data_IF_699042519737
#
_entry.id   IF_699042519737
#
_cell.length_a   1.000
_cell.length_b   1.000
_cell.length_c   1.000
_cell.angle_alpha   90.00
_cell.angle_beta   90.00
_cell.angle_gamma   90.00
#
_symmetry.space_group_name_H-M   'P 1'
#
loop_
_entity.id
_entity.type
_entity.pdbx_description
1 polymer ?
#
# COMPACT_ATOMS: atom_id res chain seq x y z
N UNK A 1 -2.93 10.17 35.99
CA UNK A 1 -4.25 11.16 35.58
C UNK A 1 -3.30 12.24 35.09
N UNK A 2 -3.79 12.49 33.82
CA UNK A 2 -3.29 13.75 33.54
C UNK A 2 -3.49 14.90 34.35
N UNK A 3 -2.43 16.24 34.47
CA UNK A 3 -3.07 17.34 35.14
C UNK A 3 -3.12 18.45 34.19
N UNK A 4 -4.33 19.21 35.28
CA UNK A 4 -4.88 20.37 34.34
C UNK A 4 -4.37 21.12 33.61
N UNK A 5 -2.93 21.40 33.55
CA UNK A 5 -2.09 21.97 32.69
C UNK A 5 -2.28 21.31 31.60
N UNK A 6 -1.59 19.99 31.33
CA UNK A 6 -1.71 19.09 30.29
C UNK A 6 -2.84 19.57 29.82
N UNK A 7 -4.31 19.07 30.13
CA UNK A 7 -5.52 19.23 29.18
C UNK A 7 -5.13 20.51 28.82
N UNK A 8 -5.37 21.76 29.53
CA UNK A 8 -5.46 23.11 28.95
C UNK A 8 -4.60 23.20 27.53
N UNK A 9 -3.08 22.91 27.48
CA UNK A 9 -2.19 22.99 26.65
C UNK A 9 -2.67 21.64 25.42
N UNK A 10 -3.27 20.75 25.45
CA UNK A 10 -3.68 20.21 24.53
C UNK A 10 -5.13 20.61 23.65
N UNK A 11 -5.82 20.89 24.39
CA UNK A 11 -7.30 21.35 24.26
C UNK A 11 -7.28 22.80 23.23
N UNK A 12 -6.01 23.91 24.23
CA UNK A 12 -5.72 24.82 23.44
C UNK A 12 -4.84 24.91 22.07
N UNK A 13 -4.12 24.01 22.28
CA UNK A 13 -3.22 23.33 20.86
C UNK A 13 -4.11 23.05 19.92
N UNK A 14 -5.40 22.30 20.18
CA UNK A 14 -6.05 21.61 18.93
C UNK A 14 -6.56 22.99 18.46
N UNK A 15 -7.34 24.20 19.16
CA UNK A 15 -8.18 25.06 18.64
C UNK A 15 -6.60 26.12 17.94
N UNK A 16 -5.73 26.09 18.45
CA UNK A 16 -4.35 26.99 17.61
C UNK A 16 -4.55 26.75 16.42
N UNK A 17 -3.67 28.11 15.80
CA UNK A 17 -3.74 28.34 14.38
C UNK A 17 -2.86 27.20 13.70
N UNK A 18 -1.39 27.42 14.72
CA UNK A 18 -0.66 26.38 14.30
C UNK A 18 -1.14 24.66 13.86
N UNK A 19 -2.43 24.14 14.56
CA UNK A 19 -3.01 23.04 14.57
C UNK A 19 -4.05 23.70 12.90
N UNK A 20 -5.05 24.22 13.14
CA UNK A 20 -6.11 24.93 12.53
C UNK A 20 -5.43 25.13 10.74
N UNK A 21 -4.13 25.77 10.63
CA UNK A 21 -3.63 25.42 9.57
C UNK A 21 -3.38 24.12 8.86
N UNK A 22 -3.46 23.31 9.26
CA UNK A 22 -3.37 21.95 9.03
C UNK A 22 -4.74 21.11 9.22
N UNK A 23 -5.45 21.11 10.00
CA UNK A 23 -6.25 20.11 10.68
C UNK A 23 -7.81 20.35 10.04
N UNK A 24 -8.29 19.72 9.07
CA UNK A 24 -8.99 20.21 8.29
C UNK A 24 -10.57 19.75 9.36
N UNK A 25 -10.29 18.73 10.36
CA UNK A 25 -11.24 18.31 11.06
C UNK A 25 -11.78 19.72 11.49
N UNK A 26 -10.97 20.22 12.79
CA UNK A 26 -11.15 21.16 13.44
C UNK A 26 -11.68 22.40 12.56
N UNK A 27 -11.22 22.62 11.84
CA UNK A 27 -11.41 23.89 10.85
C UNK A 27 -12.83 23.82 10.50
N UNK A 28 -13.23 22.45 9.60
CA UNK A 28 -14.98 22.15 9.22
C UNK A 28 -16.15 22.64 10.36
N UNK A 29 -15.50 22.27 11.24
CA UNK A 29 -16.63 21.81 12.44
C UNK A 29 -16.14 23.48 12.99
N UNK A 30 -15.35 24.34 13.63
CA UNK A 30 -15.96 25.55 13.70
C UNK A 30 -16.17 26.54 12.81
N UNK A 31 -15.99 26.41 11.45
CA UNK A 31 -16.73 26.80 10.35
C UNK A 31 -18.04 26.58 10.22
N UNK A 32 -18.34 25.34 10.32
CA UNK A 32 -19.94 24.85 10.17
C UNK A 32 -20.75 25.22 11.51
N UNK A 33 -20.38 25.65 12.94
CA UNK A 33 -20.92 26.15 13.71
C UNK A 33 -21.22 27.24 14.13
N UNK A 34 -22.45 27.98 14.31
CA UNK A 34 -23.17 29.27 15.00
C UNK A 34 -22.52 29.59 15.95
N UNK A 35 -21.39 30.91 15.72
CA UNK A 35 -20.60 31.43 16.85
C UNK A 35 -19.41 30.93 17.39
N UNK A 36 -19.01 29.67 16.25
CA UNK A 36 -17.68 29.00 16.93
C UNK A 36 -17.25 27.75 17.85
N UNK A 37 -18.59 27.65 18.30
CA UNK A 37 -19.09 26.80 19.73
C UNK A 37 -18.61 25.05 18.61
N UNK A 38 -17.69 24.24 19.98
CA UNK A 38 -17.92 23.10 19.73
C UNK A 38 -17.64 22.15 20.30
N UNK A 39 -18.64 20.52 20.73
CA UNK A 39 -18.70 20.04 21.86
C UNK A 39 -17.72 19.59 22.66
N UNK A 40 -17.61 19.56 23.67
CA UNK A 40 -16.52 18.71 24.04
C UNK A 40 -16.37 17.29 24.16
N UNK A 41 -17.07 16.71 23.58
CA UNK A 41 -17.34 15.21 22.75
C UNK A 41 -16.27 15.19 21.22
N UNK A 42 -16.01 16.35 20.91
CA UNK A 42 -15.21 15.52 19.69
C UNK A 42 -13.96 15.59 19.92
N UNK A 43 -13.46 16.17 21.58
CA UNK A 43 -11.84 16.41 21.66
C UNK A 43 -11.83 15.44 22.56
N UNK A 44 -13.05 14.16 23.04
CA UNK A 44 -12.78 12.72 23.65
C UNK A 44 -12.36 11.66 22.25
N UNK A 45 -13.20 11.99 21.22
CA UNK A 45 -12.74 11.03 20.00
C UNK A 45 -11.17 11.41 19.66
N UNK A 46 -10.44 12.15 20.20
CA UNK A 46 -9.06 12.49 19.19
C UNK A 46 -8.14 11.77 20.35
N UNK A 47 -6.88 11.40 19.35
CA UNK A 47 -6.13 10.13 19.76
C UNK A 47 -5.24 9.96 21.24
N UNK A 48 -5.05 11.82 21.29
CA UNK A 48 -4.16 11.84 22.19
C UNK A 48 -4.95 12.30 23.69
N UNK A 49 -5.97 12.63 23.36
CA UNK A 49 -7.26 12.87 24.96
C UNK A 49 -7.33 11.48 25.14
N UNK A 50 -7.67 10.71 24.26
CA UNK A 50 -8.36 9.01 24.95
C UNK A 50 -6.41 8.57 25.34
N UNK A 51 -5.40 8.85 24.80
CA UNK A 51 -4.58 8.25 25.75
C UNK A 51 -4.34 8.70 27.17
N UNK A 52 -4.99 9.93 27.57
CA UNK A 52 -4.76 10.57 28.57
C UNK A 52 -5.45 10.46 29.56
N UNK A 53 -6.70 9.41 28.84
CA UNK A 53 -7.40 8.99 29.85
C UNK A 53 -8.56 10.06 30.58
N UNK A 54 -8.79 11.29 29.88
CA UNK A 54 -9.60 12.13 30.46
C UNK A 54 -10.87 12.31 30.21
N UNK A 55 -11.58 12.53 30.89
CA UNK A 55 -13.32 12.72 30.92
C UNK A 55 -13.82 13.54 30.40
N UNK A 56 -14.93 14.35 30.37
CA UNK A 56 -15.68 15.65 29.24
C UNK A 56 -15.55 16.33 30.66
N UNK A 57 -15.98 16.10 31.65
CA UNK A 57 -15.51 16.67 33.17
C UNK A 57 -14.62 17.17 33.50
N UNK A 58 -13.55 16.56 33.43
CA UNK A 58 -12.46 16.94 33.53
C UNK A 58 -11.30 18.07 32.21
N UNK A 59 -12.09 17.66 30.98
CA UNK A 59 -12.13 19.06 30.08
C UNK A 59 -12.77 20.25 30.17
N UNK A 60 -14.12 20.15 30.90
CA UNK A 60 -14.98 21.42 31.27
C UNK A 60 -14.01 21.90 32.35
N UNK A 61 -13.98 21.33 32.94
CA UNK A 61 -13.03 22.16 34.49
C UNK A 61 -11.73 22.82 34.00
N UNK A 62 -11.06 21.68 33.27
CA UNK A 62 -9.67 22.31 33.08
C UNK A 62 -9.78 23.89 31.89
N UNK A 63 -11.04 23.36 31.45
CA UNK A 63 -11.21 24.93 30.59
C UNK A 63 -11.68 26.04 31.31
N UNK A 64 -12.53 25.99 32.88
CA UNK A 64 -12.77 27.12 33.28
C UNK A 64 -11.13 28.05 33.09
N UNK A 65 -10.33 27.79 33.64
CA UNK A 65 -8.78 28.36 33.70
C UNK A 65 -8.11 28.65 32.58
N UNK A 66 -8.90 28.36 31.03
CA UNK A 66 -7.85 28.96 29.98
C UNK A 66 -7.67 30.58 29.59
N UNK A 67 -6.72 30.32 28.92
CA UNK A 67 -6.97 31.88 28.57
C UNK A 67 -6.91 32.13 26.92
N UNK A 68 -7.12 31.44 26.41
CA UNK A 68 -7.24 31.38 25.10
C UNK A 68 -8.55 30.73 24.20
N UNK A 69 -8.83 30.49 25.30
CA UNK A 69 -10.09 29.49 24.97
C UNK A 69 -11.44 30.32 25.47
N UNK A 70 -12.74 30.22 25.14
CA UNK A 70 -13.85 30.12 25.91
C UNK A 70 -14.96 28.74 25.93
N UNK A 71 -15.82 28.70 27.64
CA UNK A 71 -16.42 27.84 27.68
C UNK A 71 -17.54 27.94 28.17
N UNK A 72 -18.97 27.16 27.84
CA UNK A 72 -20.31 27.42 28.35
C UNK A 72 -19.93 26.08 28.74
N UNK A 73 -19.62 26.05 29.89
CA UNK A 73 -19.80 24.91 30.87
C UNK A 73 -21.35 23.81 31.45
N UNK A 74 -22.42 24.83 30.78
CA UNK A 74 -23.77 24.29 31.33
C UNK A 74 -23.89 23.25 29.80
N UNK A 75 -24.08 24.07 28.74
CA UNK A 75 -23.54 23.03 27.29
C UNK A 75 -22.53 22.33 26.55
N UNK A 76 -21.87 22.03 27.45
CA UNK A 76 -20.47 21.29 27.33
C UNK A 76 -19.57 21.45 26.16
N UNK A 77 -19.96 23.55 25.54
CA UNK A 77 -19.48 23.56 24.17
C UNK A 77 -18.09 24.48 24.78
N UNK A 78 -17.30 24.22 23.55
CA UNK A 78 -15.96 25.36 23.79
C UNK A 78 -15.62 26.12 22.58
N UNK A 79 -14.84 27.57 22.56
CA UNK A 79 -14.61 28.12 21.40
C UNK A 79 -13.34 28.41 21.60
N UNK A 80 -12.55 28.93 20.26
CA UNK A 80 -11.68 29.92 20.32
C UNK A 80 -11.61 31.55 20.88
N UNK A 81 -11.00 31.88 21.96
CA UNK A 81 -11.40 33.05 22.20
C UNK A 81 -11.88 33.95 21.01
N UNK A 82 -12.42 35.22 21.70
CA UNK A 82 -13.16 36.40 21.06
C UNK A 82 -13.73 35.45 19.26
N UNK A 83 -14.10 34.25 18.97
CA UNK A 83 -14.19 33.55 18.14
C UNK A 83 -13.45 34.04 16.70
N UNK A 84 -11.99 34.24 17.19
CA UNK A 84 -10.65 34.37 16.41
C UNK A 84 -11.32 33.59 14.85
N UNK A 85 -10.52 34.63 13.85
CA UNK A 85 -11.00 33.87 12.41
C UNK A 85 -9.73 32.96 12.07
N UNK A 86 -10.38 31.99 11.77
CA UNK A 86 -9.25 30.54 10.80
C UNK A 86 -8.66 31.22 10.26
N UNK A 87 -7.15 30.40 10.47
CA UNK A 87 -6.42 30.34 9.56
C UNK A 87 -6.76 29.34 8.02
N UNK A 88 -6.05 30.24 7.21
CA UNK A 88 -5.92 29.53 5.74
C UNK A 88 -5.44 28.06 5.85
N UNK A 89 -6.09 27.05 5.40
CA UNK A 89 -5.86 25.98 5.16
C UNK A 89 -4.88 25.57 4.62
N UNK A 90 -3.21 25.38 5.09
CA UNK A 90 -2.20 24.45 4.40
C UNK A 90 -2.34 23.25 3.55
N UNK A 91 -3.13 23.60 2.74
CA UNK A 91 -3.28 21.83 2.05
C UNK A 91 -1.77 21.19 1.86
N UNK A 92 -1.05 20.50 2.86
CA UNK A 92 0.05 19.37 2.26
C UNK A 92 -1.25 18.62 1.33
N UNK A 93 -0.47 19.00 0.11
CA UNK A 93 -0.42 17.73 -1.17
C UNK A 93 -0.51 16.31 -0.59
N UNK A 94 -1.39 16.09 0.58
CA UNK A 94 -1.54 14.06 0.73
C UNK A 94 -1.83 13.87 -0.86
N UNK A 95 -1.08 13.14 -1.40
CA UNK A 95 -1.91 12.00 -2.32
C UNK A 95 -2.15 11.02 -1.62
N UNK A 96 -3.38 11.06 -1.92
CA UNK A 96 -4.69 10.35 -1.13
C UNK A 96 -5.96 10.29 -1.89
N UNK A 97 -5.98 10.13 -2.60
CA UNK A 97 -7.41 9.93 -3.69
C UNK A 97 -8.46 9.01 -2.72
N UNK A 98 -8.71 9.13 -1.77
CA UNK A 98 -9.29 8.23 -1.12
C UNK A 98 -11.24 8.10 -1.73
N UNK A 99 -11.56 9.04 -1.87
CA UNK A 99 -13.01 9.41 -2.62
C UNK A 99 -12.91 8.50 -3.75
N UNK A 100 -12.28 9.81 -5.05
CA UNK A 100 -12.33 9.04 -5.92
C UNK A 100 -11.90 7.61 -6.71
N UNK A 101 -11.20 7.11 -5.74
CA UNK A 101 -10.25 5.52 -5.66
C UNK A 101 -11.89 4.62 -5.07
N UNK A 102 -12.12 5.07 -4.50
CA UNK A 102 -13.70 4.51 -3.81
C UNK A 102 -14.47 3.84 -4.70
N UNK A 103 -15.29 5.39 -5.28
CA UNK A 103 -15.94 5.63 -6.65
C UNK A 103 -15.48 4.90 -7.88
N UNK A 104 -14.31 5.01 -8.30
CA UNK A 104 -13.66 4.10 -9.19
C UNK A 104 -13.74 3.03 -9.64
N UNK A 105 -13.25 2.05 -7.55
CA UNK A 105 -13.39 0.47 -7.77
C UNK A 105 -14.30 -0.10 -7.87
N UNK A 106 -15.17 0.97 -7.12
CA UNK A 106 -16.87 0.50 -6.97
C UNK A 106 -17.31 0.60 -8.49
N UNK A 107 -17.03 1.25 -9.61
CA UNK A 107 -17.49 1.52 -10.98
C UNK A 107 -17.19 0.37 -11.93
N UNK A 108 -15.43 -0.10 -11.49
CA UNK A 108 -14.83 -1.41 -12.02
C UNK A 108 -15.15 -2.65 -11.46
N UNK A 109 -15.83 -2.46 -10.32
CA UNK A 109 -16.09 -3.54 -9.63
C UNK A 109 -17.22 -4.34 -10.44
N UNK A 110 -18.78 -2.97 -10.44
CA UNK A 110 -20.35 -3.24 -11.45
C UNK A 110 -19.76 -3.77 -13.00
N UNK A 111 -18.80 -2.58 -13.47
CA UNK A 111 -18.83 -3.43 -15.01
C UNK A 111 -17.58 -4.70 -14.97
N UNK A 112 -17.29 -5.16 -14.09
CA UNK A 112 -16.19 -6.27 -13.83
C UNK A 112 -17.89 -7.77 -13.90
N UNK A 113 -18.66 -7.31 -13.21
CA UNK A 113 -19.83 -8.13 -13.18
C UNK A 113 -20.66 -8.24 -14.51
N UNK A 114 -20.87 -7.13 -15.07
CA UNK A 114 -21.60 -6.93 -16.93
C UNK A 114 -20.81 -7.63 -17.51
N UNK A 115 -19.46 -7.63 -17.31
CA UNK A 115 -18.57 -8.18 -18.04
C UNK A 115 -18.39 -9.76 -18.50
N UNK A 116 -18.70 -10.64 -16.96
CA UNK A 116 -18.70 -11.54 -16.66
C UNK A 116 -20.10 -12.56 -16.72
N UNK A 117 -21.12 -11.54 -16.50
CA UNK A 117 -22.38 -12.11 -16.60
C UNK A 117 -22.58 -12.15 -18.56
N UNK A 118 -22.30 -11.16 -19.32
CA UNK A 118 -22.16 -11.61 -20.78
C UNK A 118 -21.30 -12.23 -21.42
N UNK A 119 -19.78 -12.97 -20.43
CA UNK A 119 -18.84 -13.76 -20.70
C UNK A 119 -19.20 -14.99 -21.10
N UNK A 120 -19.90 -15.49 -19.74
CA UNK A 120 -19.65 -16.92 -18.95
C UNK A 120 -20.99 -17.27 -19.47
N UNK A 121 -20.42 -18.60 -20.20
CA UNK A 121 -21.32 -19.55 -20.85
C UNK A 121 -22.38 -20.25 -20.00
N UNK A 122 -23.66 -20.44 -20.92
CA UNK A 122 -25.37 -20.87 -20.23
C UNK A 122 -24.90 -22.22 -19.51
N UNK A 123 -23.56 -23.53 -20.05
CA UNK A 123 -23.68 -24.57 -19.49
C UNK A 123 -22.55 -24.56 -19.73
N UNK A 124 -21.18 -25.23 -18.52
CA UNK A 124 -20.14 -25.44 -18.68
C UNK A 124 -19.64 -26.84 -18.55
N UNK A 125 -18.80 -27.58 -19.15
CA UNK A 125 -18.37 -28.72 -18.36
C UNK A 125 -16.71 -28.95 -18.07
N UNK A 126 -16.32 -29.16 -16.98
CA UNK A 126 -15.19 -29.05 -16.58
C UNK A 126 -14.57 -30.01 -15.53
N UNK A 127 -13.35 -30.85 -16.58
CA UNK A 127 -12.56 -31.79 -16.74
C UNK A 127 -11.52 -31.59 -15.41
N UNK A 128 -10.82 -32.50 -14.90
CA UNK A 128 -9.90 -32.87 -14.40
C UNK A 128 -9.04 -33.22 -15.15
N UNK A 129 -8.05 -33.24 -15.30
CA UNK A 129 -6.75 -34.09 -15.82
C UNK A 129 -5.58 -34.24 -15.04
N UNK A 130 -5.04 -35.55 -15.00
CA UNK A 130 -4.02 -36.24 -14.04
C UNK A 130 -3.33 -36.49 -15.01
N UNK A 131 -1.40 -36.31 -14.86
CA UNK A 131 -0.56 -36.85 -15.72
C UNK A 131 -0.26 -38.46 -15.52
N UNK A 132 -0.25 -38.91 -16.07
CA UNK A 132 0.52 -40.25 -16.06
C UNK A 132 1.85 -40.47 -16.14
N UNK A 133 2.56 -39.50 -16.50
CA UNK A 133 3.79 -39.21 -16.90
C UNK A 133 4.58 -38.75 -16.00
N UNK A 134 5.73 -39.96 -15.16
CA UNK A 134 6.36 -39.42 -13.89
C UNK A 134 6.95 -38.49 -14.04
N UNK A 135 7.85 -38.06 -15.42
CA UNK A 135 9.56 -37.32 -15.50
C UNK A 135 9.18 -36.37 -16.21
N UNK A 136 8.14 -35.81 -17.12
CA UNK A 136 7.96 -35.06 -18.04
C UNK A 136 6.45 -33.96 -17.46
N UNK A 137 7.06 -32.61 -16.54
CA UNK A 137 5.77 -31.66 -16.34
C UNK A 137 4.67 -31.60 -17.60
N UNK A 138 3.56 -31.82 -17.47
CA UNK A 138 2.70 -31.00 -18.62
C UNK A 138 2.31 -29.58 -18.64
N UNK A 139 2.28 -29.35 -19.64
CA UNK A 139 1.65 -28.03 -19.89
C UNK A 139 0.21 -27.77 -20.06
N UNK A 140 0.02 -26.79 -19.41
CA UNK A 140 -1.98 -26.49 -20.17
C UNK A 140 -1.99 -26.37 -21.77
N UNK A 141 -0.91 -25.80 -22.21
CA UNK A 141 -0.99 -25.35 -24.16
C UNK A 141 -0.82 -26.63 -24.79
N UNK A 142 0.06 -27.41 -23.76
CA UNK A 142 -0.27 -28.75 -24.61
C UNK A 142 -1.54 -29.23 -25.09
N UNK A 143 -2.29 -29.61 -23.74
CA UNK A 143 -3.25 -29.63 -23.25
C UNK A 143 -4.58 -29.16 -24.46
N UNK A 144 -4.44 -27.52 -24.24
CA UNK A 144 -4.67 -26.61 -25.40
C UNK A 144 -4.85 -27.35 -26.53
N UNK A 145 -3.42 -27.31 -27.19
CA UNK A 145 -3.65 -27.60 -29.02
C UNK A 145 -3.96 -29.20 -29.05
N UNK A 146 -3.33 -29.91 -27.47
CA UNK A 146 -4.22 -31.42 -28.01
C UNK A 146 -5.81 -31.30 -28.22
N UNK A 147 -6.82 -30.76 -27.32
CA UNK A 147 -7.96 -30.67 -27.80
C UNK A 147 -8.41 -29.60 -28.99
N UNK A 148 -7.87 -28.98 -29.51
CA UNK A 148 -8.12 -27.86 -31.10
C UNK A 148 -7.95 -29.12 -32.42
N UNK A 149 -6.51 -29.82 -31.90
CA UNK A 149 -5.80 -30.37 -33.47
C UNK A 149 -6.85 -31.41 -33.52
N UNK A 150 -7.19 -32.47 -32.13
CA UNK A 150 -7.46 -34.20 -32.04
C UNK A 150 -9.19 -34.04 -32.50
N UNK A 151 -9.83 -33.17 -31.12
CA UNK A 151 -11.25 -32.97 -31.18
C UNK A 151 -11.96 -31.62 -31.77
N UNK A 152 -10.98 -31.41 -31.95
CA UNK A 152 -11.67 -30.03 -33.18
C UNK A 152 -12.47 -28.88 -31.94
N UNK A 153 -12.01 -28.47 -30.50
CA UNK A 153 -12.77 -28.15 -29.66
C UNK A 153 -11.75 -26.79 -28.99
N UNK A 154 -12.13 -25.93 -28.55
CA UNK A 154 -11.40 -24.78 -27.75
C UNK A 154 -11.76 -24.81 -26.25
N UNK A 155 -10.95 -24.61 -25.27
CA UNK A 155 -11.45 -24.56 -23.71
C UNK A 155 -11.57 -23.25 -24.00
N UNK A 156 -12.60 -22.75 -22.83
CA UNK A 156 -12.66 -21.77 -22.71
C UNK A 156 -11.84 -21.42 -21.26
N UNK A 157 -11.27 -22.04 -20.62
CA UNK A 157 -10.23 -21.82 -19.66
C UNK A 157 -9.41 -23.30 -19.66
N UNK A 158 -7.92 -23.07 -19.62
CA UNK A 158 -7.13 -24.55 -19.37
C UNK A 158 -5.97 -23.87 -18.59
N UNK A 159 -5.70 -24.86 -17.55
CA UNK A 159 -4.29 -24.54 -16.53
C UNK A 159 -4.25 -25.86 -16.11
N UNK A 160 -2.69 -25.84 -15.83
CA UNK A 160 -2.14 -26.93 -15.41
C UNK A 160 -1.37 -26.70 -14.45
N UNK A 161 -0.96 -27.47 -13.26
CA UNK A 161 -0.01 -26.77 -12.02
C UNK A 161 1.69 -27.31 -12.95
N UNK A 162 2.02 -26.31 -12.31
CA UNK A 162 3.68 -26.30 -12.50
C UNK A 162 4.39 -27.76 -11.72
N UNK A 163 4.00 -27.83 -10.60
CA UNK A 163 4.70 -28.09 -9.59
C UNK A 163 3.87 -29.56 -9.21
N UNK A 164 2.73 -29.65 -9.38
CA UNK A 164 2.21 -30.76 -9.61
C UNK A 164 2.02 -31.61 -10.61
N UNK A 165 0.73 -32.83 -10.68
CA UNK A 165 0.55 -33.54 -11.90
C UNK A 165 -1.15 -33.86 -11.86
N UNK A 166 -1.39 -32.24 -11.73
CA UNK A 166 -3.11 -32.10 -12.01
C UNK A 166 -3.05 -30.70 -12.86
N UNK A 167 -4.49 -30.87 -13.42
CA UNK A 167 -4.97 -29.63 -13.58
C UNK A 167 -6.37 -29.74 -14.29
N UNK A 168 -6.71 -28.65 -14.80
CA UNK A 168 -8.38 -28.68 -15.33
C UNK A 168 -8.46 -27.62 -16.44
N UNK A 169 -9.59 -28.31 -17.18
CA UNK A 169 -10.33 -27.20 -18.43
C UNK A 169 -11.56 -27.32 -18.72
N UNK A 170 -11.95 -26.51 -18.66
CA UNK A 170 -13.75 -25.43 -19.53
C UNK A 170 -13.65 -25.94 -20.71
N UNK A 171 -14.99 -26.83 -20.83
CA UNK A 171 -15.43 -26.58 -22.75
C UNK A 171 -16.65 -25.66 -22.27
N UNK A 172 -17.17 -25.13 -23.33
CA UNK A 172 -18.40 -24.59 -23.52
C UNK A 172 -19.60 -25.44 -23.96
N UNK A 173 -20.93 -26.20 -23.70
CA UNK A 173 -21.57 -26.93 -23.66
C UNK A 173 -22.17 -27.18 -24.84
N UNK A 174 -22.22 -25.81 -25.02
CA UNK A 174 -23.11 -25.38 -26.07
C UNK A 174 -22.25 -25.65 -27.67
N UNK A 175 -20.61 -25.79 -27.54
CA UNK A 175 -19.36 -26.05 -28.19
C UNK A 175 -19.19 -27.35 -28.51
N UNK A 176 -19.64 -28.56 -27.83
CA UNK A 176 -19.08 -29.68 -27.95
C UNK A 176 -20.03 -30.48 -27.98
N UNK A 177 -19.98 -31.46 -28.78
CA UNK A 177 -21.26 -32.45 -28.38
C UNK A 177 -20.82 -33.48 -27.73
N UNK A 178 -21.83 -34.07 -26.94
CA UNK A 178 -21.78 -35.41 -26.08
C UNK A 178 -20.54 -36.72 -26.76
N UNK A 179 -20.93 -36.85 -28.11
CA UNK A 179 -19.72 -37.90 -28.48
C UNK A 179 -18.29 -37.82 -28.21
N UNK A 180 -18.21 -35.86 -28.58
CA UNK A 180 -17.50 -35.61 -28.02
C UNK A 180 -16.60 -35.66 -26.72
N UNK A 181 -17.52 -35.32 -25.87
CA UNK A 181 -17.32 -35.56 -24.47
C UNK A 181 -16.89 -37.35 -23.59
N UNK A 182 -17.46 -38.62 -24.72
CA UNK A 182 -17.31 -39.63 -23.97
C UNK A 182 -15.97 -39.93 -24.52
N UNK A 183 -15.10 -39.50 -26.10
CA UNK A 183 -14.04 -39.57 -26.54
C UNK A 183 -12.77 -38.89 -25.78
N UNK A 184 -13.45 -37.94 -25.38
CA UNK A 184 -11.86 -37.33 -24.12
C UNK A 184 -11.90 -37.65 -23.22
N UNK A 185 -12.90 -38.50 -22.53
CA UNK A 185 -12.85 -39.19 -21.12
C UNK A 185 -12.93 -40.29 -21.39
N UNK A 186 -12.93 -41.44 -22.51
CA UNK A 186 -12.17 -42.34 -22.61
C UNK A 186 -10.55 -42.64 -23.14
N UNK A 187 -10.47 -41.83 -23.99
CA UNK A 187 -9.07 -41.72 -24.86
C UNK A 187 -7.78 -41.17 -23.47
N UNK A 188 -8.73 -40.23 -22.91
CA UNK A 188 -7.23 -38.95 -22.41
C UNK A 188 -6.58 -38.30 -23.07
N UNK A 189 -5.25 -37.67 -23.01
CA UNK A 189 -4.53 -37.77 -23.63
C UNK A 189 -3.56 -38.06 -24.00
N UNK A 190 -2.53 -38.20 -24.95
CA UNK A 190 -1.52 -38.78 -25.30
C UNK A 190 -1.28 -38.09 -26.24
N UNK A 191 0.70 -37.42 -26.42
CA UNK A 191 1.10 -36.55 -27.09
C UNK A 191 2.67 -37.06 -27.17
N UNK A 192 2.83 -37.67 -28.46
CA UNK A 192 4.29 -38.33 -28.05
C UNK A 192 4.35 -39.68 -27.51
N UNK A 193 5.31 -39.97 -27.18
CA UNK A 193 5.55 -41.33 -26.29
C UNK A 193 6.11 -40.87 -25.01
N UNK A 194 5.66 -38.89 -24.75
CA UNK A 194 6.51 -38.39 -23.40
C UNK A 194 5.29 -37.92 -22.15
N UNK A 195 3.98 -38.07 -22.95
CA UNK A 195 3.18 -37.20 -22.25
C UNK A 195 1.62 -38.31 -22.34
N UNK A 196 1.45 -38.77 -21.01
CA UNK A 196 0.09 -38.58 -21.17
C UNK A 196 -0.70 -38.53 -19.89
N UNK A 197 -2.17 -38.32 -20.04
CA UNK A 197 -2.86 -37.63 -19.03
C UNK A 197 -4.46 -38.62 -18.97
N UNK A 198 -4.80 -38.94 -17.57
CA UNK A 198 -6.60 -39.16 -17.98
C UNK A 198 -7.27 -38.15 -17.29
N UNK A 199 -8.15 -38.18 -18.29
CA UNK A 199 -9.10 -36.85 -18.02
C UNK A 199 -10.50 -37.65 -17.21
N UNK A 200 -11.24 -37.08 -16.27
CA UNK A 200 -11.94 -37.16 -15.75
C UNK A 200 -13.33 -35.93 -15.60
N UNK A 201 -14.18 -36.17 -15.23
CA UNK A 201 -15.27 -35.09 -15.08
C UNK A 201 -15.16 -34.57 -13.77
N UNK A 202 -15.55 -33.34 -13.68
CA UNK A 202 -15.06 -32.86 -12.01
C UNK A 202 -16.66 -32.49 -12.12
N UNK A 203 -16.77 -33.07 -11.02
CA UNK A 203 -18.32 -33.02 -10.15
C UNK A 203 -18.32 -33.30 -8.53
N UNK A 204 -18.99 -32.68 -7.92
CA UNK A 204 -19.69 -32.76 -6.59
C UNK A 204 -18.76 -32.54 -6.00
N UNK A 205 -17.74 -32.85 -4.13
CA UNK A 205 -16.74 -32.06 -4.26
C UNK A 205 -15.78 -31.78 -4.91
N UNK A 206 -15.70 -32.28 -5.93
CA UNK A 206 -14.40 -31.99 -6.69
C UNK A 206 -14.53 -30.88 -7.64
N UNK A 207 -15.65 -30.43 -7.93
CA UNK A 207 -16.56 -29.42 -8.30
C UNK A 207 -16.07 -27.88 -7.19
N UNK A 208 -16.50 -27.78 -6.16
CA UNK A 208 -16.62 -27.09 -5.26
C UNK A 208 -15.42 -26.83 -5.09
N UNK A 209 -14.23 -27.44 -5.06
CA UNK A 209 -12.45 -27.11 -4.69
C UNK A 209 -12.12 -26.59 -5.98
N UNK A 210 -12.77 -26.81 -7.49
CA UNK A 210 -12.38 -26.45 -8.56
C UNK A 210 -12.56 -24.62 -8.40
N UNK A 211 -14.11 -24.04 -7.95
CA UNK A 211 -14.15 -22.92 -8.02
C UNK A 211 -13.30 -21.92 -6.44
N UNK A 212 -13.29 -22.94 -5.72
CA UNK A 212 -12.54 -22.35 -4.25
C UNK A 212 -11.08 -21.76 -4.86
N UNK A 213 -10.31 -23.14 -5.69
CA UNK A 213 -9.14 -22.88 -5.79
C UNK A 213 -8.80 -22.15 -6.71
N UNK A 214 -10.02 -21.91 -8.20
CA UNK A 214 -9.39 -21.57 -9.58
C UNK A 214 -10.21 -20.99 -10.35
N UNK A 215 -11.67 -20.75 -8.97
CA UNK A 215 -12.82 -19.97 -9.96
C UNK A 215 -12.81 -18.38 -10.04
N UNK A 216 -11.87 -17.99 -9.65
CA UNK A 216 -11.51 -16.42 -9.20
C UNK A 216 -10.58 -16.20 -10.13
N UNK A 217 -9.53 -17.27 -10.72
CA UNK A 217 -9.05 -16.93 -12.54
C UNK A 217 -9.49 -17.61 -13.36
N UNK A 218 -10.37 -18.22 -13.32
CA UNK A 218 -11.49 -18.70 -14.36
C UNK A 218 -12.36 -17.67 -15.31
N UNK A 219 -13.23 -17.00 -13.70
CA UNK A 219 -14.13 -15.72 -13.89
C UNK A 219 -12.90 -14.17 -14.42
N UNK A 220 -11.73 -14.34 -14.10
CA UNK A 220 -11.10 -13.42 -14.83
C UNK A 220 -10.42 -13.64 -16.03
N UNK A 221 -10.40 -15.09 -16.66
CA UNK A 221 -9.86 -15.23 -17.61
C UNK A 221 -10.91 -14.96 -18.54
N UNK A 222 -12.07 -14.94 -18.15
CA UNK A 222 -14.00 -14.83 -19.20
C UNK A 222 -14.02 -13.36 -19.31
N UNK A 223 -13.54 -12.46 -18.23
CA UNK A 223 -13.54 -11.06 -17.92
C UNK A 223 -12.34 -10.55 -19.49
N UNK A 224 -11.81 -10.84 -19.29
CA UNK A 224 -10.36 -10.90 -20.19
C UNK A 224 -11.09 -11.02 -21.53
N UNK A 225 -11.32 -11.99 -21.79
CA UNK A 225 -11.98 -12.18 -23.20
C UNK A 225 -12.87 -11.74 -23.49
N UNK A 226 -14.05 -11.41 -23.24
CA UNK A 226 -15.07 -10.50 -23.27
C UNK A 226 -14.93 -8.77 -23.89
N UNK A 227 -13.43 -8.43 -23.04
CA UNK A 227 -12.74 -7.13 -23.57
C UNK A 227 -12.33 -7.03 -24.72
N UNK A 228 -12.49 -6.29 -25.64
CA UNK A 228 -11.79 -6.01 -26.98
C UNK A 228 -10.46 -5.73 -26.49
N UNK A 229 -9.57 -6.45 -27.89
CA UNK A 229 -7.73 -6.33 -27.65
C UNK A 229 -7.44 -5.09 -27.39
N UNK A 230 -7.74 -3.79 -27.54
CA UNK A 230 -7.55 -2.42 -27.16
C UNK A 230 -7.38 -2.70 -25.03
N UNK A 231 -8.47 -2.81 -24.74
CA UNK A 231 -8.74 -2.91 -23.42
C UNK A 231 -7.93 -3.93 -22.78
N UNK A 232 -7.31 -5.03 -23.24
CA UNK A 232 -6.62 -5.92 -22.88
C UNK A 232 -5.18 -5.17 -23.04
N UNK A 233 -4.68 -4.48 -24.66
CA UNK A 233 -3.46 -4.16 -24.34
C UNK A 233 -3.59 -2.91 -23.23
N UNK A 234 -4.20 -1.78 -23.42
CA UNK A 234 -4.33 -0.99 -21.92
C UNK A 234 -3.75 -1.65 -20.48
N UNK A 235 -4.81 -2.89 -19.82
CA UNK A 235 -4.43 -3.39 -18.40
C UNK A 235 -2.91 -4.03 -18.95
N UNK A 236 -2.84 -4.74 -19.94
CA UNK A 236 -1.43 -5.18 -19.68
C UNK A 236 0.11 -3.78 -19.65
N UNK A 237 -0.09 -2.11 -20.28
CA UNK A 237 0.19 -1.99 -20.45
C UNK A 237 0.19 -1.24 -18.64
N UNK A 238 -0.88 -1.25 -18.57
CA UNK A 238 -1.21 -0.49 -17.14
C UNK A 238 0.13 -1.87 -16.03
N UNK A 239 -0.36 -2.85 -15.79
CA UNK A 239 0.13 -3.65 -15.57
C UNK A 239 2.13 -3.18 -15.45
N UNK A 240 2.80 -3.55 -16.79
CA UNK A 240 3.97 -3.13 -16.98
C UNK A 240 4.34 -1.76 -16.28
N UNK A 241 3.77 -0.65 -16.46
CA UNK A 241 3.67 0.58 -15.83
C UNK A 241 3.89 0.55 -14.10
N UNK A 242 2.86 -0.68 -13.20
CA UNK A 242 2.93 -0.99 -12.01
C UNK A 242 3.96 -1.36 -11.66
N UNK A 243 4.37 -2.53 -12.61
CA UNK A 243 5.25 -3.06 -12.30
C UNK A 243 6.80 -2.27 -12.27
N UNK A 244 7.00 -1.40 -12.98
CA UNK A 244 8.15 -0.23 -13.31
C UNK A 244 8.44 0.70 -12.14
N UNK A 245 7.23 1.03 -12.00
CA UNK A 245 7.00 1.93 -10.81
C UNK A 245 7.48 1.41 -9.35
N UNK A 246 6.70 0.16 -9.23
CA UNK A 246 7.63 -0.69 -7.90
C UNK A 246 8.63 -0.95 -7.68
N UNK A 247 9.21 -1.20 -9.23
CA UNK A 247 11.09 -1.39 -9.46
C UNK A 247 11.33 0.06 -8.87
N UNK A 248 10.73 1.13 -9.79
CA UNK A 248 11.45 2.95 -9.22
C UNK A 248 11.39 3.03 -7.74
N UNK A 249 10.32 2.45 -6.55
CA UNK A 249 10.07 2.38 -5.11
C UNK A 249 11.22 1.93 -4.46
N UNK A 250 11.94 0.88 -5.10
CA UNK A 250 12.62 0.19 -4.64
C UNK A 250 14.15 1.15 -3.87
N UNK A 251 14.64 0.98 -2.45
CA UNK A 251 15.84 1.67 -1.99
C UNK A 251 16.69 1.01 -1.37
N UNK A 252 17.83 1.23 -2.12
CA UNK A 252 19.26 0.56 -1.40
C UNK A 252 19.71 1.56 -0.24
N UNK A 253 20.00 0.74 0.63
CA UNK A 253 20.21 1.46 1.78
C UNK A 253 21.43 0.52 2.45
N UNK A 254 22.62 1.43 2.52
CA UNK A 254 23.80 0.58 3.48
C UNK A 254 24.28 -0.97 2.90
N UNK A 255 23.83 -1.29 1.66
CA UNK A 255 23.97 -2.46 0.83
C UNK A 255 22.83 -3.40 1.29
N UNK A 256 21.55 -2.93 1.92
CA UNK A 256 19.71 -4.05 2.01
C UNK A 256 19.31 -3.60 0.91
N UNK A 257 17.95 -3.99 0.59
CA UNK A 257 17.27 -3.80 -0.16
C UNK A 257 15.79 -3.02 0.60
N UNK A 258 15.26 -2.03 0.34
CA UNK A 258 13.83 -1.75 1.20
C UNK A 258 12.93 -1.71 -0.30
N UNK A 259 11.78 -2.27 -0.07
CA UNK A 259 10.50 -2.06 -1.43
C UNK A 259 9.86 -0.76 -1.38
N UNK A 260 10.08 0.16 -0.24
CA UNK A 260 9.96 1.38 -0.41
C UNK A 260 10.12 2.07 0.81
N UNK A 261 9.90 3.65 0.99
CA UNK A 261 10.24 4.61 2.39
C UNK A 261 9.79 4.06 3.46
N UNK A 262 8.68 3.84 3.38
CA UNK A 262 8.00 2.87 4.88
C UNK A 262 9.11 2.39 5.72
N UNK A 263 9.58 0.90 4.43
CA UNK A 263 9.91 -0.03 5.39
C UNK A 263 11.34 0.49 6.21
N UNK A 264 12.24 1.45 5.17
CA UNK A 264 13.19 2.17 5.67
C UNK A 264 12.80 2.74 6.75
N UNK A 265 11.94 3.55 7.03
CA UNK A 265 11.58 4.00 8.12
C UNK A 265 11.28 3.69 9.23
N UNK A 266 10.59 2.65 9.23
CA UNK A 266 10.30 1.42 10.57
C UNK A 266 11.47 0.66 10.69
N UNK A 267 12.80 0.67 9.91
CA UNK A 267 14.15 0.37 10.36
C UNK A 267 14.56 0.84 11.17
N UNK A 268 14.31 2.53 10.69
CA UNK A 268 15.11 3.30 11.83
C UNK A 268 13.93 3.82 13.50
N UNK A 269 13.03 3.93 12.95
CA UNK A 269 11.97 3.83 14.46
C UNK A 269 12.12 2.21 15.20
N UNK A 270 12.41 1.15 14.58
CA UNK A 270 13.06 0.12 15.17
C UNK A 270 14.01 0.28 16.39
N UNK A 271 15.09 1.03 15.60
CA UNK A 271 16.08 1.54 16.44
C UNK A 271 15.91 2.55 17.16
N UNK A 272 15.28 3.52 17.06
CA UNK A 272 14.39 4.23 18.90
C UNK A 272 14.04 3.47 19.40
N UNK A 273 12.85 2.43 18.98
CA UNK A 273 12.20 1.62 20.25
C UNK A 273 12.89 0.74 21.25
N UNK A 274 13.96 -0.03 20.05
CA UNK A 274 14.40 -1.41 20.84
C UNK A 274 16.13 -0.45 21.98
N UNK A 275 16.50 0.32 21.79
CA UNK A 275 17.79 0.96 22.20
C UNK A 275 17.28 2.21 23.71
N UNK A 276 17.62 1.46 24.68
CA UNK A 276 17.74 1.93 25.88
C UNK A 276 17.85 3.80 25.38
N UNK A 277 17.49 5.05 27.07
CA UNK A 277 18.13 6.03 26.96
C UNK A 277 19.35 6.12 26.99
N UNK A 278 20.19 7.15 26.67
CA UNK A 278 21.45 7.21 26.36
C UNK A 278 22.42 5.71 26.37
N UNK A 279 22.44 4.43 25.69
CA UNK A 279 22.60 3.60 25.55
C UNK A 279 23.59 3.95 24.22
N UNK A 280 24.90 3.54 23.86
CA UNK A 280 25.50 3.24 22.70
C UNK A 280 24.64 2.91 21.36
N UNK A 281 24.66 3.43 19.77
CA UNK A 281 24.03 2.62 19.22
C UNK A 281 25.43 2.22 18.47
N UNK A 282 25.61 0.90 18.57
CA UNK A 282 26.62 -0.17 18.11
C UNK A 282 26.09 -0.64 16.30
N UNK A 283 27.40 -0.91 15.71
CA UNK A 283 27.45 -1.72 14.76
C UNK A 283 25.98 -2.77 14.60
N UNK A 284 25.66 -2.99 13.39
CA UNK A 284 25.67 -2.46 12.02
C UNK A 284 24.72 -1.20 11.93
N UNK A 285 24.14 -0.89 13.31
CA UNK A 285 22.41 0.98 12.99
C UNK A 285 23.53 2.05 13.07
N UNK A 286 25.08 2.01 14.22
CA UNK A 286 25.67 3.23 13.63
C UNK A 286 26.30 3.51 12.15
N UNK A 287 26.23 2.72 11.36
CA UNK A 287 27.09 2.90 9.89
C UNK A 287 25.53 3.36 9.20
N UNK A 288 24.38 2.79 9.51
CA UNK A 288 22.98 3.14 8.94
C UNK A 288 22.80 4.73 9.38
N UNK A 289 22.59 4.74 10.62
CA UNK A 289 22.95 6.34 10.84
C UNK A 289 24.19 7.60 10.54
N UNK A 290 25.12 7.09 10.17
CA UNK A 290 26.24 7.61 9.55
C UNK A 290 26.03 7.82 7.95
N UNK A 291 25.35 6.65 7.33
CA UNK A 291 24.68 6.87 5.61
C UNK A 291 23.56 7.65 6.09
N UNK A 292 23.01 7.91 6.84
CA UNK A 292 21.40 8.73 6.44
C UNK A 292 21.84 10.56 6.88
N UNK A 293 22.64 10.65 7.69
CA UNK A 293 23.06 12.07 7.90
C UNK A 293 23.53 12.68 6.88
N UNK A 294 24.03 11.91 5.76
CA UNK A 294 24.53 12.36 4.03
C UNK A 294 23.35 13.09 3.76
N UNK A 295 22.25 12.69 4.15
CA UNK A 295 21.15 13.93 3.69
C UNK A 295 20.53 14.68 4.69
N UNK A 296 21.31 15.18 5.66
CA UNK A 296 21.56 16.22 6.76
C UNK A 296 21.81 17.50 6.30
N UNK A 297 21.30 18.49 6.21
CA UNK A 297 21.99 20.40 5.74
C UNK A 297 23.31 20.43 6.57
N UNK A 298 23.41 19.71 7.43
CA UNK A 298 24.50 19.93 8.74
C UNK A 298 25.08 19.07 8.97
N UNK A 299 25.10 18.02 7.66
CA UNK A 299 26.19 17.07 8.40
C UNK A 299 27.46 17.37 8.89
N UNK A 300 28.32 17.90 7.88
CA UNK A 300 29.89 17.80 8.69
C UNK A 300 30.00 18.97 10.33
N UNK A 301 28.71 19.29 10.52
CA UNK A 301 28.82 20.37 11.91
C UNK A 301 27.71 18.92 12.87
N UNK A 302 27.42 18.26 12.61
CA UNK A 302 26.63 17.37 13.17
C UNK A 302 27.86 16.25 13.56
N UNK A 303 28.62 15.90 12.46
CA UNK A 303 29.69 14.97 12.27
C UNK A 303 30.98 15.20 12.86
N UNK A 304 31.71 16.59 13.33
CA UNK A 304 32.28 17.09 14.04
C UNK A 304 32.66 16.62 15.35
N UNK A 305 33.94 16.85 15.48
CA UNK A 305 34.14 15.54 17.11
C UNK A 305 33.51 14.12 17.33
N UNK A 306 32.79 13.64 16.57
CA UNK A 306 31.61 12.61 16.45
C UNK A 306 32.56 11.33 17.59
N UNK A 307 31.65 11.21 18.22
CA UNK A 307 32.32 9.65 19.36
C UNK A 307 31.47 8.77 19.06
N UNK A 308 29.76 8.88 19.12
CA UNK A 308 29.18 7.45 18.84
C UNK A 308 27.18 8.55 18.71
N UNK A 309 26.20 7.35 18.08
CA UNK A 309 25.03 7.71 18.55
C UNK A 309 24.34 7.39 19.76
N UNK A 310 23.39 8.18 20.14
CA UNK A 310 22.49 7.83 21.29
C UNK A 310 21.21 8.12 21.02
N UNK A 311 19.93 6.70 21.49
CA UNK A 311 18.90 7.58 21.89
C UNK A 311 18.57 8.33 22.88
N UNK A 312 17.90 9.42 23.24
CA UNK A 312 17.00 9.75 24.61
C UNK A 312 15.44 10.53 23.89
N UNK A 313 14.63 11.29 25.19
CA UNK A 313 13.88 11.89 24.60
C UNK A 313 14.42 13.32 24.27
N UNK A 314 13.44 13.72 23.09
CA UNK A 314 13.91 15.03 23.25
C UNK A 314 13.85 16.10 24.06
N UNK A 315 14.56 17.22 24.42
CA UNK A 315 14.44 18.26 25.32
C UNK A 315 12.75 19.03 25.62
N UNK A 316 12.83 19.51 24.26
CA UNK A 316 11.45 20.20 24.24
C UNK A 316 10.28 19.41 24.01
N UNK A 317 10.65 18.34 23.55
CA UNK A 317 9.49 17.35 23.15
C UNK A 317 9.25 15.90 23.93
N UNK A 318 8.69 15.78 25.12
CA UNK A 318 9.18 14.98 26.41
C UNK A 318 7.95 13.61 25.88
N UNK A 319 7.26 13.67 24.74
CA UNK A 319 6.36 12.22 24.09
C UNK A 319 7.23 11.85 23.01
N UNK A 320 8.56 12.24 22.36
CA UNK A 320 8.96 11.75 21.59
C UNK A 320 10.66 11.20 21.94
N UNK A 321 11.57 10.31 21.48
CA UNK A 321 12.16 9.94 21.22
C UNK A 321 12.95 10.43 19.80
N UNK A 322 14.66 10.48 20.22
CA UNK A 322 15.26 11.20 19.33
C UNK A 322 16.67 10.58 18.97
N UNK A 323 17.18 10.18 17.85
CA UNK A 323 18.45 10.16 18.22
C UNK A 323 19.65 11.14 18.56
N UNK A 324 20.74 11.34 18.44
CA UNK A 324 21.43 12.05 19.31
C UNK A 324 22.77 11.74 18.80
N UNK A 325 23.64 12.55 18.46
CA UNK A 325 24.94 12.86 17.81
C UNK A 325 25.89 13.24 19.08
N UNK A 326 26.84 12.19 20.16
CA UNK A 326 26.99 11.96 21.36
C UNK A 326 28.93 12.63 20.64
N UNK A 327 29.59 14.04 20.99
CA UNK A 327 30.72 14.61 21.06
C UNK A 327 31.82 13.67 21.63
N UNK A 328 33.09 14.02 21.39
CA UNK A 328 34.24 13.26 22.02
C UNK A 328 34.14 14.16 23.71
N UNK A 329 34.00 15.59 23.52
CA UNK A 329 33.49 16.35 24.36
C UNK A 329 32.37 15.91 25.83
N UNK A 330 31.55 15.17 25.43
CA UNK A 330 30.64 14.66 26.08
C UNK A 330 29.25 15.47 25.59
N UNK A 331 29.06 16.35 25.23
CA UNK A 331 27.83 17.28 24.17
C UNK A 331 27.31 16.29 23.52
N UNK A 332 25.78 16.86 23.12
CA UNK A 332 24.84 15.93 22.66
C UNK A 332 23.64 17.22 21.66
N UNK A 333 24.16 16.50 20.92
CA UNK A 333 22.94 17.12 19.69
C UNK A 333 21.98 16.37 19.15
N UNK A 334 20.64 16.92 18.85
CA UNK A 334 19.66 15.48 18.31
C UNK A 334 19.73 16.18 16.89
N UNK A 335 19.33 14.48 15.94
CA UNK A 335 18.99 14.98 14.64
C UNK A 335 17.63 14.53 14.39
N UNK A 336 16.83 14.78 13.70
CA UNK A 336 15.40 14.09 13.07
C UNK A 336 15.71 13.03 11.61
N UNK A 337 16.01 11.93 11.77
CA UNK A 337 15.62 10.98 10.92
C UNK A 337 15.12 11.11 9.88
N UNK A 338 13.51 11.18 10.19
CA UNK A 338 12.44 11.73 9.14
C UNK A 338 12.75 12.80 7.95
N UNK A 339 13.30 13.78 8.94
CA UNK A 339 13.88 14.79 7.52
C UNK A 339 15.14 14.45 6.66
N UNK A 340 15.99 13.99 7.43
CA UNK A 340 16.83 13.09 6.25
C UNK A 340 16.14 12.21 5.41
N UNK A 341 15.02 11.47 5.82
CA UNK A 341 14.85 10.59 5.13
C UNK A 341 13.59 10.99 4.18
N UNK A 342 13.12 12.07 4.20
CA UNK A 342 12.71 13.00 3.12
C UNK A 342 13.96 13.78 2.20
N UNK A 343 14.74 14.24 2.32
CA UNK A 343 15.74 14.52 1.40
C UNK A 343 16.09 13.56 0.79
N UNK A 344 16.28 12.43 1.42
CA UNK A 344 16.86 11.18 0.56
C UNK A 344 15.63 11.06 -0.35
N UNK A 345 14.65 11.00 -0.24
CA UNK A 345 13.29 10.84 -1.01
C UNK A 345 13.32 11.64 -2.22
N UNK A 346 13.43 12.50 -1.83
CA UNK A 346 13.56 13.89 -2.83
C UNK A 346 14.55 13.67 -3.59
N UNK A 347 15.71 13.43 -2.90
CA UNK A 347 17.15 13.30 -4.39
C UNK A 347 16.95 11.78 -5.19
N UNK A 348 16.41 11.10 -4.46
CA UNK A 348 15.65 10.02 -5.43
C UNK A 348 14.94 9.90 -6.71
N UNK A 349 14.02 11.06 -6.49
CA UNK A 349 12.50 11.50 -7.47
C UNK A 349 13.59 12.70 -8.47
N UNK A 350 14.57 13.41 -7.94
CA UNK A 350 15.41 13.85 -8.76
C UNK A 350 16.25 13.23 -10.05
N UNK A 351 16.62 12.22 -8.89
CA UNK A 351 17.94 11.11 -9.83
C UNK A 351 16.90 10.14 -11.22
N UNK A 352 15.74 10.69 -10.60
CA UNK A 352 14.84 9.23 -11.39
C UNK A 352 14.61 10.05 -12.55
N UNK A 353 13.99 11.54 -12.54
CA UNK A 353 13.82 12.47 -13.56
C UNK A 353 14.51 12.19 -14.52
N UNK A 354 15.91 12.57 -13.59
CA UNK A 354 17.10 12.96 -15.00
C UNK A 354 17.67 12.02 -16.03
N UNK A 355 17.29 10.67 -15.21
CA UNK A 355 17.39 9.19 -15.88
C UNK A 355 15.95 8.85 -16.84
N UNK A 356 15.07 9.30 -16.60
CA UNK A 356 13.62 9.48 -17.56
C UNK A 356 14.28 10.49 -18.71
N UNK A 357 14.74 11.25 -18.22
CA UNK A 357 15.07 12.92 -19.46
C UNK A 357 16.07 12.31 -20.50
N UNK A 358 17.64 11.50 -19.86
CA UNK A 358 18.31 11.49 -20.54
C UNK A 358 17.80 9.92 -21.56
N UNK A 359 16.97 9.07 -21.46
CA UNK A 359 16.58 8.25 -21.95
C UNK A 359 15.59 8.62 -23.26
N UNK A 360 15.11 9.74 -22.91
CA UNK A 360 14.18 10.60 -23.90
C UNK A 360 15.20 10.76 -25.16
N UNK A 361 15.92 11.97 -24.60
CA UNK A 361 17.03 12.25 -25.31
C UNK A 361 17.51 11.60 -26.44
N UNK A 362 18.24 10.40 -25.89
CA UNK A 362 18.87 9.08 -26.28
C UNK A 362 17.79 8.77 -27.26
N UNK A 363 16.52 8.62 -27.35
CA UNK A 363 15.55 7.83 -28.04
C UNK A 363 15.14 9.28 -29.23
N UNK A 364 15.03 10.31 -29.20
CA UNK A 364 14.82 10.97 -29.79
C UNK A 364 16.48 11.05 -31.21
N UNK A 365 17.25 11.42 -30.60
CA UNK A 365 18.88 11.19 -31.10
C UNK A 365 19.10 9.64 -32.26
N UNK A 366 18.40 9.02 -31.95
CA UNK A 366 18.55 8.15 -32.44
C UNK A 366 17.49 7.97 -33.67
N UNK A 367 16.46 7.88 -33.45
CA UNK A 367 15.21 8.60 -34.31
C UNK A 367 15.64 9.48 -35.64
N UNK A 368 16.35 10.14 -35.27
CA UNK A 368 17.16 11.59 -36.06
C UNK A 368 17.80 10.76 -36.74
N UNK A 369 19.03 10.02 -36.32
CA UNK A 369 20.05 9.46 -37.31
C UNK A 369 19.37 8.04 -37.96
N UNK A 370 17.88 7.68 -38.40
CA UNK A 370 17.65 6.75 -39.28
C UNK A 370 16.80 7.39 -40.26
N UNK A 371 16.38 8.31 -40.04
CA UNK A 371 15.86 9.26 -41.24
C UNK A 371 17.40 10.10 -42.05
#
# INVERSE_FOLDING_TARGET
>A
MATEDQIITQIEYYLSDKNLERDEFFHKQISAAEGGYIPVDLFLKCNKVKKMEITAEQIINAMKNSKNTEIKAEEGLIRRKDNEKLPGLVTKKFKGNNGEEKQVKQQEQEQAQVDLKAAKPQEEVIFSVTSESKTNAMQWKFIQDYLEKIYKVTPIYCRYSKIGNEGNFILDKANVSQETIDKILEQGIKIGDDYSAKITLTQGADLEQFYQQHGAHYESCLILASQGKSAQESRKQKQIEKREKRKQQVIRFCGEKYIDLNQLKNSFKGILGRTANNDPIKAPYEEMLKELLNYHEKKDEKLRDFQNFTVDIHPQYKDTRCFFVVRKDGSKEDFSFTKCLVRLDQQKQEDLKKAQEKKEQEKQEQEKTQE
#
